data_IF_842551791056
#
_entry.id   IF_842551791056
#
_cell.length_a   1.000
_cell.length_b   1.000
_cell.length_c   1.000
_cell.angle_alpha   90.00
_cell.angle_beta   90.00
_cell.angle_gamma   90.00
#
_symmetry.space_group_name_H-M   'P 1'
#
loop_
_entity.id
_entity.type
_entity.pdbx_description
1 polymer ?
#
# COMPACT_ATOMS: atom_id res chain seq x y z
N UNK A 1 -25.22 -10.14 8.52
CA UNK A 1 -24.80 -11.28 8.26
C UNK A 1 -23.29 -12.08 7.98
N UNK A 2 -23.50 -13.49 7.78
CA UNK A 2 -22.39 -13.85 7.55
C UNK A 2 -21.99 -14.04 6.50
N UNK A 3 -20.83 -13.40 6.10
CA UNK A 3 -20.22 -13.69 4.61
C UNK A 3 -18.60 -13.74 5.12
N UNK A 4 -18.47 -14.60 3.62
CA UNK A 4 -16.66 -15.33 3.75
C UNK A 4 -16.34 -14.03 2.56
N UNK A 5 -14.86 -13.79 2.57
CA UNK A 5 -14.49 -12.50 1.96
C UNK A 5 -12.41 -12.91 2.04
N UNK A 6 -12.29 -12.19 0.98
CA UNK A 6 -10.63 -12.46 1.26
C UNK A 6 -9.93 -11.08 1.72
N UNK A 7 -8.98 -10.87 2.59
CA UNK A 7 -8.86 -9.74 2.88
C UNK A 7 -7.18 -9.78 2.74
N UNK A 8 -6.77 -8.23 2.65
CA UNK A 8 -5.34 -8.16 3.12
C UNK A 8 -5.18 -7.36 4.52
N UNK A 9 -4.33 -8.02 5.32
CA UNK A 9 -4.12 -7.09 6.87
C UNK A 9 -3.36 -6.00 6.35
N UNK A 10 -3.73 -4.63 7.02
CA UNK A 10 -3.08 -3.27 6.61
C UNK A 10 -2.57 -3.01 8.25
N UNK A 11 -3.69 -3.23 9.37
CA UNK A 11 -2.67 -2.58 10.75
C UNK A 11 -3.23 -3.71 11.75
N UNK A 12 -2.73 -3.46 12.78
CA UNK A 12 -3.24 -4.38 14.26
C UNK A 12 -3.20 -3.81 15.15
N UNK A 13 -4.23 -3.18 16.09
CA UNK A 13 -3.60 -2.98 17.39
C UNK A 13 -3.73 -3.86 18.08
N UNK A 14 -3.38 -4.16 19.36
CA UNK A 14 -3.72 -5.02 20.56
C UNK A 14 -4.84 -3.90 21.79
N UNK A 15 -6.25 -4.49 21.65
CA UNK A 15 -7.21 -3.79 22.17
C UNK A 15 -7.68 -3.85 24.14
N UNK A 16 -7.27 -5.65 23.83
CA UNK A 16 -6.72 -5.67 24.99
C UNK A 16 -6.07 -7.64 25.24
N UNK A 17 -6.22 -8.13 26.52
CA UNK A 17 -5.11 -9.08 26.60
C UNK A 17 -5.56 -10.46 25.82
N UNK A 18 -7.33 -9.95 25.24
CA UNK A 18 -7.66 -11.41 24.86
C UNK A 18 -8.50 -10.91 23.42
N UNK A 19 -7.80 -9.50 22.81
CA UNK A 19 -8.19 -9.55 21.36
C UNK A 19 -7.50 -8.59 20.57
N UNK A 20 -7.46 -8.36 19.20
CA UNK A 20 -6.79 -7.23 18.75
C UNK A 20 -7.36 -6.62 18.04
N UNK A 21 -7.90 -5.69 17.32
CA UNK A 21 -8.32 -4.73 16.05
C UNK A 21 -7.55 -4.98 14.92
N UNK A 22 -7.72 -5.33 13.97
CA UNK A 22 -7.16 -5.73 12.66
C UNK A 22 -8.07 -4.76 11.73
N UNK A 23 -7.16 -3.60 11.07
CA UNK A 23 -7.74 -2.78 9.57
C UNK A 23 -7.55 -4.03 8.59
N UNK A 24 -8.34 -4.39 7.83
CA UNK A 24 -8.45 -5.78 7.10
C UNK A 24 -9.01 -4.43 5.61
N UNK A 25 -8.26 -4.88 4.24
CA UNK A 25 -8.54 -4.39 3.12
C UNK A 25 -9.77 -5.44 2.30
N UNK A 26 -10.74 -5.54 2.43
CA UNK A 26 -11.06 -7.08 2.13
C UNK A 26 -11.87 -6.58 0.46
N UNK A 27 -12.13 -7.93 -0.54
CA UNK A 27 -12.66 -8.01 -1.52
C UNK A 27 -14.31 -7.08 -1.81
N UNK A 28 -14.81 -7.49 -0.73
CA UNK A 28 -16.06 -7.22 -0.65
C UNK A 28 -16.62 -6.29 -0.07
N UNK A 29 -16.11 -5.34 0.79
CA UNK A 29 -16.74 -4.39 1.38
C UNK A 29 -15.43 -2.99 1.56
N UNK A 30 -14.19 -3.24 0.98
CA UNK A 30 -12.97 -2.69 1.33
C UNK A 30 -12.76 -2.67 2.48
N UNK A 31 -12.06 -1.23 2.86
CA UNK A 31 -11.76 -1.22 4.25
C UNK A 31 -12.59 -1.30 5.40
N UNK A 32 -12.28 -1.94 6.50
CA UNK A 32 -12.92 -2.18 7.88
C UNK A 32 -12.12 -2.63 8.60
N UNK A 33 -12.40 -2.48 9.47
CA UNK A 33 -11.82 -2.87 11.48
C UNK A 33 -12.79 -3.87 11.95
N UNK A 34 -11.94 -5.15 12.47
CA UNK A 34 -12.37 -6.16 12.67
C UNK A 34 -12.11 -6.53 14.10
N UNK A 35 -12.57 -7.12 15.03
CA UNK A 35 -12.14 -7.57 16.48
C UNK A 35 -12.13 -8.80 16.47
N UNK A 36 -10.53 -9.35 16.46
CA UNK A 36 -10.35 -10.79 16.54
C UNK A 36 -10.14 -10.92 17.90
N UNK A 37 -11.06 -11.96 18.66
CA UNK A 37 -10.18 -12.71 19.67
C UNK A 37 -9.20 -13.56 19.67
N UNK A 38 -8.30 -13.31 20.52
CA UNK A 38 -7.07 -14.38 20.58
C UNK A 38 -7.19 -15.52 21.74
N UNK A 39 -7.11 -16.32 21.28
CA UNK A 39 -7.72 -17.79 22.15
C UNK A 39 -6.23 -18.21 22.56
N UNK A 40 -6.78 -18.41 24.05
CA UNK A 40 -5.43 -19.14 24.70
C UNK A 40 -4.91 -20.74 24.25
N UNK A 41 -5.92 -21.39 23.64
CA UNK A 41 -6.27 -22.11 23.38
C UNK A 41 -5.02 -22.65 21.25
N UNK A 42 -4.33 -23.57 21.85
CA UNK A 42 -3.39 -24.08 20.18
C UNK A 42 -4.27 -24.47 19.26
N UNK A 43 -5.92 -24.94 19.53
CA UNK A 43 -6.41 -25.10 18.57
C UNK A 43 -7.54 -24.66 17.64
N UNK A 44 -7.33 -23.27 18.32
CA UNK A 44 -8.42 -22.17 18.01
C UNK A 44 -8.49 -21.87 16.25
N UNK A 45 -9.67 -21.74 16.05
CA UNK A 45 -9.99 -21.49 14.34
C UNK A 45 -8.98 -19.86 13.76
N UNK A 46 -9.08 -18.82 14.97
CA UNK A 46 -8.16 -17.62 14.81
C UNK A 46 -6.74 -17.57 15.28
N UNK A 47 -5.83 -17.26 14.83
CA UNK A 47 -4.69 -17.16 15.32
C UNK A 47 -3.82 -15.76 15.01
N UNK A 48 -3.33 -15.07 15.88
CA UNK A 48 -2.84 -14.00 15.63
C UNK A 48 -1.91 -13.56 14.72
N UNK A 49 -1.23 -14.97 14.75
CA UNK A 49 -0.05 -15.04 13.43
C UNK A 49 -0.47 -14.20 11.83
N UNK A 50 -1.68 -14.69 12.24
CA UNK A 50 -2.86 -14.26 10.72
C UNK A 50 -2.44 -12.99 10.13
N UNK A 51 -2.43 -12.27 11.36
CA UNK A 51 -3.17 -10.99 11.29
C UNK A 51 -1.46 -9.82 10.94
N UNK A 52 -0.53 -10.43 10.72
CA UNK A 52 0.71 -9.65 10.48
C UNK A 52 0.49 -8.52 9.26
N UNK A 53 0.97 -8.00 9.38
CA UNK A 53 1.25 -6.56 8.14
C UNK A 53 1.28 -7.18 6.70
N UNK A 54 0.64 -6.76 5.89
CA UNK A 54 0.41 -7.26 4.35
C UNK A 54 0.05 -8.95 4.14
N UNK A 55 -0.63 -9.27 5.11
CA UNK A 55 -1.00 -11.07 5.52
C UNK A 55 -2.29 -11.62 4.49
N UNK A 56 -2.39 -12.21 3.76
CA UNK A 56 -3.18 -12.40 2.84
C UNK A 56 -3.74 -13.54 3.74
N UNK A 57 -5.59 -13.10 3.81
CA UNK A 57 -6.52 -14.11 4.73
C UNK A 57 -8.08 -14.36 3.94
N UNK A 58 -8.34 -15.93 4.10
CA UNK A 58 -10.09 -15.52 3.63
C UNK A 58 -10.39 -15.64 5.36
N UNK A 59 -11.38 -14.74 5.71
CA UNK A 59 -12.22 -14.68 6.26
C UNK A 59 -13.57 -14.83 6.48
N UNK A 60 -13.95 -15.10 7.40
CA UNK A 60 -15.58 -15.45 7.84
C UNK A 60 -16.05 -14.24 9.07
N UNK A 61 -16.80 -12.79 8.56
CA UNK A 61 -17.11 -12.30 9.73
C UNK A 61 -19.05 -12.01 9.29
N UNK A 62 -19.32 -11.41 10.70
CA UNK A 62 -20.62 -10.71 10.66
C UNK A 62 -20.99 -9.40 10.43
N UNK A 63 -21.00 -9.03 8.80
CA UNK A 63 -21.14 -8.24 8.40
C UNK A 63 -22.81 -7.33 8.91
N UNK A 64 -22.45 -6.37 9.59
CA UNK A 64 -23.83 -5.75 10.53
C UNK A 64 -24.02 -4.74 9.89
N UNK A 65 -25.34 -3.90 9.27
CA UNK A 65 -25.16 -2.39 9.05
C UNK A 65 -25.25 -1.80 10.27
N UNK A 66 -24.47 -0.42 9.79
CA UNK A 66 -24.28 0.82 10.50
C UNK A 66 -23.08 0.05 11.71
N UNK A 67 -22.42 -0.90 11.60
CA UNK A 67 -21.19 -1.40 12.71
C UNK A 67 -20.07 -0.47 12.42
N UNK A 68 -19.21 0.21 13.13
CA UNK A 68 -18.01 0.44 13.08
C UNK A 68 -16.98 -0.64 12.85
N UNK A 69 -17.27 -1.69 13.64
CA UNK A 69 -16.02 -2.46 14.04
C UNK A 69 -17.25 -3.94 13.84
N UNK A 70 -16.59 -4.68 13.03
CA UNK A 70 -17.04 -6.12 12.33
C UNK A 70 -16.11 -7.41 13.10
N UNK A 71 -17.39 -8.35 14.04
CA UNK A 71 -16.31 -9.30 14.64
C UNK A 71 -16.29 -11.15 13.09
N UNK A 72 -14.75 -10.95 13.32
CA UNK A 72 -14.54 -12.45 12.85
C UNK A 72 -14.78 -13.48 13.43
N UNK A 73 -15.48 -14.33 13.24
CA UNK A 73 -15.51 -15.93 13.61
C UNK A 73 -14.87 -16.59 12.66
N UNK A 74 -14.36 -16.92 11.62
CA UNK A 74 -13.13 -17.68 11.32
C UNK A 74 -12.16 -16.75 10.16
N UNK A 75 -11.04 -17.40 10.58
CA UNK A 75 -9.81 -16.70 9.84
C UNK A 75 -8.85 -17.93 9.17
N UNK A 76 -8.50 -17.68 8.05
CA UNK A 76 -7.30 -18.45 7.60
C UNK A 76 -5.93 -17.94 6.84
N UNK A 77 -5.13 -18.69 6.34
CA UNK A 77 -4.30 -18.02 5.35
C UNK A 77 -4.56 -18.70 4.16
N UNK A 78 -5.00 -17.73 3.25
CA UNK A 78 -5.39 -17.56 1.67
C UNK A 78 -3.80 -18.03 1.11
N UNK A 79 -3.05 -16.93 1.12
CA UNK A 79 -1.62 -17.36 0.32
C UNK A 79 0.17 -17.36 1.69
N UNK A 80 0.12 -18.51 2.32
CA UNK A 80 1.20 -18.51 2.97
C UNK A 80 2.34 -18.07 2.88
N UNK A 81 2.89 -16.59 3.46
CA UNK A 81 4.79 -16.30 2.71
C UNK A 81 5.82 -17.10 2.57
N UNK A 82 6.61 -17.53 1.95
CA UNK A 82 7.07 -18.23 1.97
C UNK A 82 8.68 -17.28 2.05
N UNK A 83 9.27 -15.88 1.85
CA UNK A 83 10.09 -15.46 1.92
C UNK A 83 9.67 -14.12 2.72
N UNK A 84 8.73 -13.47 2.27
CA UNK A 84 9.16 -11.68 2.82
C UNK A 84 9.16 -11.98 4.92
N UNK A 85 8.43 -12.86 5.26
CA UNK A 85 9.18 -13.19 6.87
C UNK A 85 9.94 -13.03 7.57
N UNK A 86 11.19 -13.60 5.97
CA UNK A 86 12.38 -14.55 6.27
C UNK A 86 13.52 -13.22 5.90
N UNK A 87 12.86 -12.38 4.85
CA UNK A 87 14.14 -11.20 4.48
C UNK A 87 13.91 -10.41 4.49
N UNK A 88 14.87 -9.43 5.46
CA UNK A 88 14.82 -8.32 6.41
C UNK A 88 14.27 -7.18 5.54
N UNK A 89 14.78 -7.39 4.33
CA UNK A 89 14.27 -6.30 3.00
C UNK A 89 13.10 -6.29 2.62
N UNK A 90 12.56 -7.59 2.57
CA UNK A 90 11.33 -7.78 2.07
C UNK A 90 10.27 -7.77 3.14
N UNK A 91 10.80 -7.93 4.27
CA UNK A 91 9.60 -7.28 5.44
C UNK A 91 10.02 -5.96 5.40
N UNK A 92 10.88 -5.39 5.18
CA UNK A 92 10.56 -3.55 5.82
C UNK A 92 10.06 -3.17 4.40
N UNK A 93 9.82 -3.41 3.37
CA UNK A 93 8.81 -3.09 1.80
C UNK A 93 7.19 -3.63 2.37
N UNK A 94 7.06 -4.80 3.23
CA UNK A 94 5.75 -5.24 3.63
C UNK A 94 5.69 -4.16 4.81
N UNK A 95 6.43 -3.94 5.45
CA UNK A 95 5.64 -2.78 6.54
C UNK A 95 5.29 -1.38 6.11
N UNK A 96 6.12 -0.86 5.44
CA UNK A 96 6.64 0.20 4.79
C UNK A 96 4.84 0.21 3.76
N UNK A 97 4.80 -0.51 3.41
CA UNK A 97 3.54 -0.84 2.39
C UNK A 97 2.24 -1.67 3.11
N UNK A 98 2.09 -1.79 4.02
CA UNK A 98 0.92 -1.98 4.75
C UNK A 98 0.76 -0.82 5.72
N UNK A 99 1.75 0.26 6.59
CA UNK A 99 1.12 1.35 6.87
C UNK A 99 1.04 2.45 5.68
N UNK A 100 1.16 2.38 4.56
CA UNK A 100 1.14 3.41 3.24
C UNK A 100 -0.07 2.80 3.07
N UNK A 101 -0.57 1.62 2.79
CA UNK A 101 -2.16 1.08 2.63
C UNK A 101 -3.01 1.59 2.99
N UNK A 102 -2.41 1.85 4.92
CA UNK A 102 -3.93 2.10 5.81
C UNK A 102 -4.08 3.36 5.80
N UNK A 103 -2.95 4.36 5.27
CA UNK A 103 -3.08 5.73 5.43
C UNK A 103 -3.96 5.89 3.96
N UNK A 104 -3.52 5.46 2.83
CA UNK A 104 -3.93 6.16 1.80
C UNK A 104 -5.41 5.91 0.90
N UNK A 105 -5.78 3.93 1.71
CA UNK A 105 -7.20 3.35 1.59
C UNK A 105 -8.12 3.44 2.41
N UNK A 106 -8.26 4.84 3.14
CA UNK A 106 -8.92 4.94 4.73
C UNK A 106 -10.38 5.12 4.15
N UNK A 107 -10.87 5.64 2.74
CA UNK A 107 -12.03 5.72 2.23
C UNK A 107 -13.12 4.61 1.50
N UNK A 108 -11.69 4.17 1.22
CA UNK A 108 -11.95 3.47 -0.62
C UNK A 108 -12.81 1.83 0.24
N UNK A 109 -14.33 2.03 -0.67
CA UNK A 109 -15.66 1.48 -0.65
C UNK A 109 -14.68 0.15 -1.43
N UNK A 110 -15.74 -1.05 -1.80
CA UNK A 110 -15.49 -1.77 -2.58
C UNK A 110 -14.76 -1.43 -3.79
N UNK A 111 -13.61 -2.20 -4.17
CA UNK A 111 -12.57 -2.34 -5.59
C UNK A 111 -11.91 -3.23 -5.86
N UNK A 112 -12.81 -4.01 -6.56
CA UNK A 112 -12.17 -5.54 -6.93
C UNK A 112 -11.03 -5.20 -7.77
N UNK A 113 -11.00 -4.37 -8.94
CA UNK A 113 -9.76 -4.35 -9.46
C UNK A 113 -8.27 -3.81 -8.23
N UNK A 114 -8.83 -3.05 -7.50
CA UNK A 114 -7.45 -2.56 -6.57
C UNK A 114 -7.39 -3.59 -5.85
N UNK A 115 -7.91 -4.62 -5.31
CA UNK A 115 -7.46 -5.77 -4.34
C UNK A 115 -7.29 -6.16 -4.86
N UNK A 116 -7.41 -7.07 -6.23
CA UNK A 116 -6.59 -7.75 -7.33
C UNK A 116 -5.35 -7.51 -7.39
N UNK A 117 -5.11 -6.03 -7.66
CA UNK A 117 -3.66 -5.69 -7.87
C UNK A 117 -2.88 -5.66 -6.84
N UNK A 118 -3.45 -5.21 -5.22
CA UNK A 118 -2.58 -5.36 -4.25
C UNK A 118 -2.22 -7.18 -4.22
N UNK A 119 -3.20 -7.87 -3.92
CA UNK A 119 -3.15 -9.04 -3.75
C UNK A 119 -1.96 -9.56 -4.47
N UNK A 120 -2.53 -9.21 -6.26
CA UNK A 120 -0.87 -10.19 -6.94
C UNK A 120 0.56 -9.15 -6.45
N UNK A 121 0.64 -8.09 -6.57
CA UNK A 121 1.80 -7.31 -6.19
C UNK A 121 2.16 -8.08 -4.61
N UNK A 122 1.70 -8.21 -3.49
CA UNK A 122 2.09 -8.69 -2.67
C UNK A 122 2.74 -10.11 -2.89
N UNK A 123 1.69 -11.14 -3.65
CA UNK A 123 2.18 -12.52 -3.86
C UNK A 123 3.72 -12.17 -4.78
N UNK A 124 3.68 -11.65 -6.17
CA UNK A 124 4.94 -10.98 -6.57
C UNK A 124 5.75 -10.44 -5.44
N UNK A 125 5.65 -10.18 -5.34
CA UNK A 125 7.22 -9.96 -3.95
C UNK A 125 7.94 -10.87 -2.99
N UNK A 126 6.97 -11.43 -2.31
CA UNK A 126 7.41 -13.01 -1.75
C UNK A 126 7.60 -14.00 -2.96
N UNK A 127 7.23 -14.07 -3.92
CA UNK A 127 7.97 -15.20 -5.10
C UNK A 127 8.69 -14.76 -5.72
N UNK A 128 9.44 -13.48 -6.23
CA UNK A 128 10.25 -13.04 -6.42
C UNK A 128 12.09 -13.41 -5.41
N UNK A 129 13.10 -14.15 -6.08
CA UNK A 129 13.68 -13.94 -5.78
C UNK A 129 15.00 -12.86 -5.44
N UNK A 130 14.64 -12.54 -6.44
CA UNK A 130 15.83 -11.24 -6.79
C UNK A 130 15.11 -9.82 -7.53
N UNK A 131 16.48 -8.70 -7.88
CA UNK A 131 15.83 -7.77 -8.46
C UNK A 131 14.71 -6.96 -7.90
N UNK A 132 14.41 -7.24 -6.69
CA UNK A 132 12.98 -6.10 -5.67
C UNK A 132 13.36 -5.07 -5.23
N UNK A 133 14.55 -4.66 -5.20
CA UNK A 133 15.28 -3.64 -4.80
C UNK A 133 14.06 -2.26 -4.88
N UNK A 134 13.62 -1.82 -6.16
CA UNK A 134 12.65 -0.92 -6.73
C UNK A 134 11.47 -1.46 -6.51
N UNK A 135 11.08 -2.26 -6.05
CA UNK A 135 9.11 -2.79 -5.85
C UNK A 135 8.44 -2.04 -5.60
N UNK A 136 8.99 -1.12 -4.42
CA UNK A 136 7.82 -0.41 -3.47
C UNK A 136 8.26 1.20 -4.77
N UNK A 137 9.15 1.33 -5.30
CA UNK A 137 8.36 2.07 -6.30
C UNK A 137 7.28 2.33 -7.66
N UNK A 138 7.72 0.87 -8.10
CA UNK A 138 6.66 0.26 -9.22
C UNK A 138 5.41 0.28 -8.31
N UNK A 139 5.12 -0.12 -6.95
CA UNK A 139 4.02 -0.45 -6.67
C UNK A 139 3.35 0.90 -6.11
N UNK A 140 3.84 1.60 -5.76
CA UNK A 140 3.25 3.34 -5.47
C UNK A 140 2.82 3.67 -6.96
N UNK A 141 3.38 3.44 -7.91
CA UNK A 141 3.30 4.22 -9.40
C UNK A 141 1.98 3.37 -9.71
N UNK A 142 1.53 2.55 -9.35
CA UNK A 142 0.68 1.68 -10.35
C UNK A 142 -0.68 2.05 -9.51
N UNK A 143 -0.24 1.91 -8.20
CA UNK A 143 -1.12 2.40 -6.63
C UNK A 143 -2.24 3.98 -7.15
N UNK A 144 -1.02 4.77 -7.45
CA UNK A 144 -1.72 5.97 -8.28
C UNK A 144 -2.92 5.81 -8.94
N UNK A 145 -2.77 5.02 -10.21
CA UNK A 145 -4.06 4.77 -11.18
C UNK A 145 -5.23 4.49 -10.53
N UNK A 146 -5.35 3.88 -9.59
CA UNK A 146 -6.37 3.13 -8.55
C UNK A 146 -6.87 4.60 -7.77
N UNK A 147 -5.95 5.07 -7.33
CA UNK A 147 -6.39 6.58 -6.42
C UNK A 147 -6.57 7.80 -7.42
N UNK A 148 -6.76 7.39 -8.61
CA UNK A 148 -6.93 8.56 -9.62
C UNK A 148 -5.76 10.11 -9.81
N UNK A 149 -5.13 9.35 -9.35
CA UNK A 149 -3.51 10.32 -9.56
C UNK A 149 -2.85 9.78 -10.65
N UNK A 150 -3.04 9.52 -11.88
CA UNK A 150 -1.74 8.88 -12.63
C UNK A 150 -1.36 9.74 -13.11
N UNK A 151 -0.37 10.18 -13.54
CA UNK A 151 -0.07 11.46 -14.02
C UNK A 151 -0.09 11.67 -15.77
N UNK A 152 -0.67 12.51 -15.94
CA UNK A 152 -0.17 12.70 -17.75
C UNK A 152 0.90 13.37 -18.24
N UNK A 153 0.84 12.24 -19.22
CA UNK A 153 2.24 12.77 -20.64
C UNK A 153 2.22 12.92 -21.75
N UNK A 154 0.78 13.42 -22.01
CA UNK A 154 0.78 14.48 -23.38
C UNK A 154 1.35 14.96 -23.67
N UNK A 155 1.16 16.14 -22.83
CA UNK A 155 1.99 17.47 -23.16
C UNK A 155 3.44 17.75 -22.35
N UNK A 156 3.98 16.57 -21.83
CA UNK A 156 5.47 16.50 -21.33
C UNK A 156 6.50 17.25 -22.20
N UNK A 157 7.42 18.45 -21.47
CA UNK A 157 8.57 18.78 -22.23
C UNK A 157 9.68 18.68 -21.01
N UNK A 158 11.10 18.73 -21.43
CA UNK A 158 12.09 18.46 -20.42
C UNK A 158 12.07 19.97 -20.17
N UNK A 159 12.37 20.15 -19.06
CA UNK A 159 12.02 21.71 -18.03
C UNK A 159 11.21 22.13 -17.44
N UNK A 160 9.80 20.90 -17.65
CA UNK A 160 8.70 20.77 -16.87
C UNK A 160 8.20 21.02 -15.34
N UNK A 161 7.75 21.85 -14.50
CA UNK A 161 7.31 21.52 -13.61
C UNK A 161 6.06 19.96 -13.97
N UNK A 162 5.66 19.64 -12.62
CA UNK A 162 4.51 18.88 -12.44
C UNK A 162 3.69 19.39 -11.30
N UNK A 163 2.34 19.79 -11.56
CA UNK A 163 1.43 20.19 -10.59
C UNK A 163 1.06 18.75 -10.29
N UNK A 164 0.43 18.37 -8.92
CA UNK A 164 0.06 17.57 -8.44
C UNK A 164 -1.32 17.38 -8.10
N UNK A 165 -1.64 18.72 -7.68
CA UNK A 165 -3.06 18.77 -8.12
C UNK A 165 -3.80 18.32 -8.87
N UNK A 166 -3.50 18.98 -10.07
CA UNK A 166 -4.15 18.21 -11.70
C UNK A 166 -3.23 17.31 -12.43
N UNK A 167 -2.16 16.85 -11.60
CA UNK A 167 -1.70 15.68 -12.41
C UNK A 167 -1.15 15.79 -13.50
N UNK A 168 -0.45 16.85 -14.10
CA UNK A 168 -0.17 17.57 -15.34
C UNK A 168 1.33 18.20 -15.12
N UNK A 169 1.53 18.16 -16.33
CA UNK A 169 2.74 18.77 -16.79
C UNK A 169 2.64 20.38 -16.94
N UNK A 170 3.42 20.94 -16.89
CA UNK A 170 3.30 22.69 -17.04
C UNK A 170 4.76 23.46 -17.22
N UNK A 171 5.16 24.08 -17.95
CA UNK A 171 6.13 24.99 -18.64
C UNK A 171 5.93 25.90 -17.64
N UNK A 172 4.92 26.46 -16.48
CA UNK A 172 5.47 27.24 -15.82
C UNK A 172 5.10 27.06 -14.31
N UNK A 173 5.58 27.27 -13.33
CA UNK A 173 5.76 27.07 -11.63
C UNK A 173 3.93 27.47 -11.33
N UNK A 174 3.20 26.39 -10.93
CA UNK A 174 1.53 27.05 -10.54
C UNK A 174 1.90 27.92 -9.55
N UNK A 175 1.03 29.05 -9.87
CA UNK A 175 0.85 30.23 -8.87
C UNK A 175 0.14 30.19 -7.86
N UNK A 176 -1.13 29.18 -7.92
CA UNK A 176 -2.46 28.92 -7.41
C UNK A 176 -1.90 28.49 -5.64
N UNK A 177 -1.09 27.36 -5.71
CA UNK A 177 -0.58 26.40 -4.63
C UNK A 177 1.15 26.19 -4.61
N UNK A 178 0.87 25.47 -3.29
CA UNK A 178 2.61 24.82 -3.76
C UNK A 178 2.73 23.66 -3.67
N UNK A 179 2.08 22.49 -3.64
CA UNK A 179 2.00 21.64 -4.68
C UNK A 179 2.21 21.12 -6.08
N UNK A 180 3.82 20.78 -6.05
CA UNK A 180 4.30 20.66 -7.23
C UNK A 180 5.80 20.53 -7.32
N UNK A 181 6.20 19.69 -8.26
CA UNK A 181 7.80 19.15 -7.80
C UNK A 181 8.02 19.70 -9.05
N UNK A 182 9.25 20.07 -8.80
CA UNK A 182 10.50 20.97 -9.45
C UNK A 182 10.88 20.35 -10.88
N UNK A 183 11.25 20.96 -11.94
CA UNK A 183 11.66 20.40 -13.33
C UNK A 183 12.63 18.70 -13.10
N UNK A 184 13.57 19.32 -12.06
CA UNK A 184 14.81 18.09 -12.02
C UNK A 184 14.38 16.78 -11.48
N UNK A 185 13.38 17.16 -10.54
CA UNK A 185 12.29 15.71 -10.17
C UNK A 185 11.37 15.19 -10.73
N UNK A 186 10.83 16.67 -11.66
CA UNK A 186 9.68 15.93 -12.39
C UNK A 186 10.18 15.06 -13.33
N UNK A 187 10.98 14.76 -13.93
CA UNK A 187 11.95 13.91 -14.98
C UNK A 187 11.76 12.44 -14.57
N UNK A 188 12.19 12.66 -13.08
CA UNK A 188 12.02 11.55 -12.11
C UNK A 188 10.49 10.16 -12.16
N UNK A 189 9.85 10.81 -12.35
CA UNK A 189 8.17 10.44 -12.38
C UNK A 189 8.65 9.36 -13.97
N UNK A 190 8.14 9.99 -15.16
CA UNK A 190 8.26 9.57 -16.11
C UNK A 190 9.33 8.44 -16.23
N UNK A 191 10.58 8.20 -15.51
CA UNK A 191 11.28 6.80 -15.28
C UNK A 191 10.54 6.01 -14.37
N UNK A 192 9.78 6.53 -13.40
CA UNK A 192 9.28 5.60 -12.50
C UNK A 192 7.69 5.09 -13.05
N UNK A 193 7.42 5.69 -13.98
CA UNK A 193 5.67 5.12 -15.30
C UNK A 193 6.22 4.71 -16.04
N UNK A 194 7.73 4.16 -16.20
CA UNK A 194 8.15 3.57 -17.50
C UNK A 194 8.41 2.04 -16.62
N UNK A 195 9.00 1.82 -15.80
CA UNK A 195 8.91 0.76 -14.68
C UNK A 195 8.26 -0.25 -14.36
N UNK A 196 8.28 -1.41 -14.50
CA UNK A 196 6.86 -2.27 -14.13
C UNK A 196 8.32 -3.45 -13.48
N UNK A 197 7.47 -4.47 -12.97
CA UNK A 197 7.90 -5.63 -11.96
C UNK A 197 8.91 -6.36 -12.59
N UNK A 198 9.00 -6.26 -13.67
CA UNK A 198 9.77 -7.40 -14.41
C UNK A 198 10.84 -6.84 -15.33
N UNK A 199 11.00 -5.50 -14.90
CA UNK A 199 12.11 -4.16 -15.79
C UNK A 199 12.55 -3.20 -14.71
N UNK A 200 11.86 -3.40 -13.73
CA UNK A 200 12.58 -2.23 -12.51
C UNK A 200 14.26 -2.48 -12.20
N UNK A 201 14.28 -3.50 -12.64
CA UNK A 201 16.22 -3.84 -12.22
C UNK A 201 16.93 -3.48 -13.50
N UNK A 202 16.63 -2.92 -14.12
CA UNK A 202 17.13 -2.27 -15.61
C UNK A 202 17.53 -0.91 -14.94
N UNK A 203 16.56 -0.32 -13.65
CA UNK A 203 16.92 0.95 -13.43
C UNK A 203 18.18 0.84 -12.26
N UNK A 204 19.01 0.64 -12.38
CA UNK A 204 20.32 1.14 -11.57
C UNK A 204 19.88 2.00 -10.81
N UNK A 205 20.02 2.48 -9.38
CA UNK A 205 19.64 3.45 -7.84
C UNK A 205 20.19 2.82 -6.84
N UNK A 206 21.07 3.82 -6.75
CA UNK A 206 21.66 3.74 -5.27
C UNK A 206 20.66 4.31 -4.42
N UNK A 207 21.00 3.94 -2.86
CA UNK A 207 19.97 4.11 -2.02
C UNK A 207 19.26 5.94 -2.05
N UNK A 208 20.34 6.59 -2.17
CA UNK A 208 20.18 8.32 -1.89
C UNK A 208 18.91 8.86 -3.19
N UNK A 209 19.32 8.01 -4.19
CA UNK A 209 18.52 8.02 -5.56
C UNK A 209 16.72 7.18 -5.12
N UNK A 210 16.75 5.66 -4.80
CA UNK A 210 15.43 5.46 -4.37
C UNK A 210 14.91 5.92 -3.37
N UNK A 211 15.51 6.96 -2.32
CA UNK A 211 14.80 7.73 -1.35
C UNK A 211 14.12 8.87 -2.17
N UNK A 212 14.97 9.74 -2.83
CA UNK A 212 14.58 10.84 -3.63
C UNK A 212 13.25 10.31 -4.43
N UNK A 213 13.13 9.42 -5.22
CA UNK A 213 11.86 8.72 -6.08
C UNK A 213 10.74 8.47 -5.13
N UNK A 214 11.29 7.78 -3.85
CA UNK A 214 9.99 7.42 -2.79
C UNK A 214 9.17 8.75 -2.22
N UNK A 215 10.02 9.80 -1.88
CA UNK A 215 9.76 10.78 -1.04
C UNK A 215 9.00 11.53 -2.20
N UNK A 216 8.85 11.79 -3.60
CA UNK A 216 8.24 12.05 -4.36
C UNK A 216 7.08 11.44 -4.94
N UNK A 217 7.24 9.85 -5.06
CA UNK A 217 6.28 9.30 -5.19
C UNK A 217 5.17 9.19 -3.94
N UNK A 218 5.46 9.13 -2.20
CA UNK A 218 4.64 9.45 -1.70
C UNK A 218 4.17 10.69 -1.28
N UNK A 219 4.66 11.64 -1.96
CA UNK A 219 4.18 13.05 -1.74
C UNK A 219 3.06 13.32 -2.85
N UNK A 220 3.75 12.69 -3.93
CA UNK A 220 2.14 12.38 -4.52
C UNK A 220 1.08 11.71 -4.42
N UNK A 221 1.10 10.88 -3.47
CA UNK A 221 -0.16 10.00 -3.71
C UNK A 221 -0.51 10.02 -2.48
N UNK A 222 0.25 10.73 -1.45
CA UNK A 222 -0.69 11.47 0.02
C UNK A 222 -1.36 12.82 -0.51
N UNK A 223 -1.54 13.26 -1.43
CA UNK A 223 -2.30 14.30 -1.46
C UNK A 223 -3.65 14.29 -1.40
N UNK A 224 -4.16 13.00 -1.69
CA UNK A 224 -5.94 12.61 -1.09
C UNK A 224 -5.60 11.85 0.28
N UNK A 225 -5.09 11.73 1.14
CA UNK A 225 -5.02 10.83 2.25
C UNK A 225 -4.30 11.77 3.19
N UNK A 226 -4.52 12.89 3.46
CA UNK A 226 -4.18 13.70 4.51
C UNK A 226 -2.57 14.09 4.96
N UNK A 227 -2.62 15.21 5.19
CA UNK A 227 -1.58 16.42 5.58
C UNK A 227 0.00 15.65 6.85
N UNK A 228 0.06 14.69 6.97
CA UNK A 228 1.01 13.48 7.37
C UNK A 228 2.22 13.18 6.91
N UNK A 229 2.15 13.35 5.49
CA UNK A 229 3.45 12.06 4.91
C UNK A 229 4.70 12.50 5.45
N UNK A 230 5.35 13.20 6.04
CA UNK A 230 6.26 12.54 6.39
C UNK A 230 7.06 12.11 7.31
N UNK A 231 6.17 11.97 8.21
CA UNK A 231 6.55 10.73 9.25
C UNK A 231 6.82 9.44 8.42
N UNK A 232 6.31 8.79 7.39
CA UNK A 232 6.50 7.59 6.71
C UNK A 232 7.81 7.32 6.16
N UNK A 233 7.99 8.51 5.32
CA UNK A 233 9.65 8.32 4.96
C UNK A 233 10.81 8.27 6.00
N UNK A 234 10.44 8.84 6.96
CA UNK A 234 11.21 9.01 7.52
C UNK A 234 11.66 7.15 8.60
N UNK A 235 10.67 6.32 8.47
CA UNK A 235 10.99 5.16 9.55
C UNK A 235 11.42 4.09 7.91
N UNK A 236 11.27 4.56 7.01
CA UNK A 236 11.88 3.59 5.45
C UNK A 236 13.31 3.46 5.89
N UNK A 237 13.92 5.17 6.36
CA UNK A 237 15.15 5.35 6.35
C UNK A 237 16.30 5.09 7.38
N UNK A 238 15.42 4.42 8.25
CA UNK A 238 16.75 4.02 9.51
C UNK A 238 16.40 2.59 9.01
#
# INVERSE_FOLDING_TARGET
>A
MLQKTLGIVLHTLKYNDTSLIADIYTEVVGRASFIVKIPRSRKAAVKPVLFQPLALVELEADFRPNASIYKITEAKSFYPFSSIPYDPYKSSIALFLAEFLYRAVREEAENRPLFAYLQHSIIWLDECRDNFANFHLVFLMRLSRFLGLYPNLEDYQKGDYFDMLNACFTPLRPQLHSSYILPEEASRLIMLMRMNYETMHLFAMNRAERTRCLTITVSYTHLRAHEKSQDLVCRLLL
#
